data_IF_771430352963
#
_entry.id   IF_771430352963
#
_cell.length_a   1.000
_cell.length_b   1.000
_cell.length_c   1.000
_cell.angle_alpha   90.00
_cell.angle_beta   90.00
_cell.angle_gamma   90.00
#
_symmetry.space_group_name_H-M   'P 1'
#
loop_
_entity.id
_entity.type
_entity.pdbx_description
1 polymer ?
#
# COMPACT_ATOMS: atom_id res chain seq x y z
N UNK A 1 26.61 44.34 -5.28
CA UNK A 1 25.91 43.41 -4.84
C UNK A 1 26.41 41.49 -5.29
N UNK A 2 27.72 41.42 -5.03
CA UNK A 2 28.33 40.68 -6.13
C UNK A 2 27.50 39.10 -5.64
N UNK A 3 26.99 38.87 -6.78
CA UNK A 3 25.91 37.72 -6.81
C UNK A 3 26.54 36.39 -6.45
N UNK A 4 27.08 35.70 -5.20
CA UNK A 4 27.43 34.85 -4.89
C UNK A 4 26.64 33.50 -5.43
N UNK A 5 27.17 32.33 -6.53
CA UNK A 5 26.52 31.35 -7.07
C UNK A 5 26.30 30.64 -6.28
N UNK A 6 24.83 30.39 -6.49
CA UNK A 6 23.72 29.00 -6.05
C UNK A 6 24.66 27.66 -6.04
N UNK A 7 24.85 27.25 -4.68
CA UNK A 7 25.42 25.77 -4.30
C UNK A 7 24.94 25.54 -5.48
N UNK A 8 25.62 24.16 -6.39
CA UNK A 8 25.46 22.84 -7.03
C UNK A 8 24.25 22.20 -6.58
N UNK A 9 24.55 21.85 -4.91
CA UNK A 9 23.81 20.81 -4.39
C UNK A 9 22.21 21.28 -4.27
N UNK A 10 22.23 22.75 -3.74
CA UNK A 10 20.72 22.75 -3.49
C UNK A 10 20.14 23.16 -5.19
N UNK A 11 20.67 23.49 -5.82
CA UNK A 11 20.13 23.00 -7.25
C UNK A 11 20.00 21.93 -8.04
N UNK A 12 20.76 20.43 -7.55
CA UNK A 12 20.24 19.20 -7.79
C UNK A 12 19.33 19.28 -7.26
N UNK A 13 19.06 19.29 -5.94
CA UNK A 13 17.66 19.14 -4.60
C UNK A 13 16.34 19.48 -5.64
N UNK A 14 16.34 20.74 -5.91
CA UNK A 14 15.40 21.58 -6.35
C UNK A 14 14.89 20.93 -7.79
N UNK A 15 16.32 20.46 -8.39
CA UNK A 15 15.57 20.47 -9.85
C UNK A 15 15.24 18.68 -9.99
N UNK A 16 15.48 18.09 -9.08
CA UNK A 16 15.17 16.73 -8.92
C UNK A 16 13.60 16.65 -8.14
N UNK A 17 13.32 17.63 -7.16
CA UNK A 17 11.99 17.64 -6.47
C UNK A 17 11.11 18.08 -7.78
N UNK A 18 11.37 18.92 -8.45
CA UNK A 18 10.49 19.79 -9.66
C UNK A 18 10.48 18.50 -10.81
N UNK A 19 11.66 17.60 -11.04
CA UNK A 19 11.33 17.05 -11.87
C UNK A 19 10.37 15.68 -11.59
N UNK A 20 10.56 15.10 -10.16
CA UNK A 20 9.57 14.25 -9.20
C UNK A 20 8.09 14.57 -9.25
N UNK A 21 7.82 16.03 -9.30
CA UNK A 21 6.28 16.64 -9.19
C UNK A 21 6.11 16.36 -10.95
N UNK A 22 7.02 16.75 -11.55
CA UNK A 22 6.17 16.79 -13.28
C UNK A 22 5.78 15.54 -13.57
N UNK A 23 6.96 14.26 -13.16
CA UNK A 23 6.14 12.59 -13.22
C UNK A 23 5.24 12.10 -12.27
N UNK A 24 5.35 12.41 -11.37
CA UNK A 24 3.44 12.21 -10.48
C UNK A 24 2.73 12.77 -11.06
N UNK A 25 2.45 14.21 -11.58
CA UNK A 25 1.12 14.89 -11.92
C UNK A 25 1.55 15.08 -13.28
N UNK A 26 1.79 14.44 -14.34
CA UNK A 26 1.61 14.74 -15.65
C UNK A 26 1.01 13.08 -16.21
N UNK A 27 -0.28 13.34 -16.54
CA UNK A 27 -0.94 11.94 -17.30
C UNK A 27 -0.07 11.22 -18.06
N UNK A 28 0.33 10.16 -17.78
CA UNK A 28 1.13 9.09 -18.64
C UNK A 28 2.31 9.19 -18.27
N UNK A 29 3.24 10.12 -17.57
CA UNK A 29 4.55 9.67 -16.77
C UNK A 29 3.91 9.28 -15.35
N UNK A 30 2.83 9.37 -14.85
CA UNK A 30 2.60 9.01 -13.32
C UNK A 30 2.40 7.11 -13.50
N UNK A 31 2.38 6.31 -14.39
CA UNK A 31 2.28 4.85 -14.61
C UNK A 31 3.78 4.71 -14.62
N UNK A 32 4.47 5.51 -15.17
CA UNK A 32 6.18 4.98 -15.68
C UNK A 32 6.62 4.15 -13.95
N UNK A 33 7.48 3.15 -14.67
CA UNK A 33 8.68 2.93 -13.28
C UNK A 33 9.36 4.06 -12.46
N UNK A 34 9.41 5.04 -13.64
CA UNK A 34 10.62 6.49 -13.39
C UNK A 34 9.54 6.85 -12.10
N UNK A 35 8.67 7.21 -12.04
CA UNK A 35 7.82 7.91 -11.01
C UNK A 35 8.37 7.09 -10.01
N UNK A 36 8.40 6.17 -9.31
CA UNK A 36 8.88 5.21 -8.26
C UNK A 36 10.15 5.54 -7.66
N UNK A 37 11.02 5.21 -8.86
CA UNK A 37 12.49 5.48 -9.09
C UNK A 37 12.55 7.51 -8.62
N UNK A 38 12.33 8.39 -8.87
CA UNK A 38 12.27 9.50 -8.99
C UNK A 38 11.57 9.69 -7.09
N UNK A 39 10.40 9.41 -7.18
CA UNK A 39 9.64 9.66 -5.81
C UNK A 39 10.16 8.71 -4.38
N UNK A 40 11.37 7.98 -4.50
CA UNK A 40 11.66 7.62 -3.62
C UNK A 40 13.53 7.88 -2.87
N UNK A 41 13.64 8.76 -3.83
CA UNK A 41 15.11 9.77 -3.19
C UNK A 41 14.31 11.10 -2.60
N UNK A 42 12.98 11.49 -3.10
CA UNK A 42 11.92 12.47 -2.61
C UNK A 42 11.43 12.21 -1.32
N UNK A 43 11.30 11.10 -0.92
CA UNK A 43 10.90 10.83 0.48
C UNK A 43 11.80 10.54 1.41
N UNK A 44 12.87 9.65 1.04
CA UNK A 44 14.17 9.60 1.97
C UNK A 44 15.29 10.22 2.04
N UNK A 45 15.16 10.62 1.36
CA UNK A 45 16.70 11.51 0.76
C UNK A 45 16.12 12.98 1.18
N UNK A 46 15.88 13.47 0.01
CA UNK A 46 15.57 15.46 -0.53
C UNK A 46 15.61 16.51 0.87
N UNK A 47 14.47 15.83 1.29
CA UNK A 47 13.52 16.87 2.74
C UNK A 47 14.98 16.81 3.59
N UNK A 48 15.56 15.89 4.26
CA UNK A 48 16.47 15.30 4.58
C UNK A 48 17.91 16.27 5.12
N UNK A 49 18.16 16.17 3.56
CA UNK A 49 19.32 16.60 2.89
C UNK A 49 18.63 17.84 2.82
N UNK A 50 18.29 18.57 2.34
CA UNK A 50 17.97 20.31 2.56
C UNK A 50 17.59 20.59 3.93
N UNK A 51 17.00 19.77 4.98
CA UNK A 51 17.08 19.97 6.50
C UNK A 51 18.27 20.23 7.23
N UNK A 52 19.63 19.39 6.31
CA UNK A 52 20.72 19.11 7.05
C UNK A 52 21.80 20.45 6.73
N UNK A 53 21.05 20.62 5.05
CA UNK A 53 21.77 21.77 4.40
C UNK A 53 21.51 22.69 4.80
N UNK A 54 20.60 23.41 5.80
CA UNK A 54 20.05 24.68 6.83
C UNK A 54 20.06 24.08 7.80
N UNK A 55 20.55 23.13 9.03
CA UNK A 55 21.01 23.21 10.10
C UNK A 55 22.47 23.08 10.08
N UNK A 56 23.62 22.83 9.41
CA UNK A 56 24.47 22.29 8.94
C UNK A 56 25.15 23.09 7.87
N UNK A 57 25.52 24.45 7.61
CA UNK A 57 26.03 25.11 6.39
C UNK A 57 27.14 24.89 5.89
N UNK A 58 28.22 24.58 7.50
CA UNK A 58 29.70 24.98 6.77
C UNK A 58 30.39 23.37 6.32
N UNK A 59 31.45 23.48 5.71
CA UNK A 59 31.79 22.25 5.32
C UNK A 59 32.74 21.36 6.53
N UNK A 60 33.12 22.27 7.70
CA UNK A 60 33.75 21.69 9.03
C UNK A 60 32.42 21.00 9.68
N UNK A 61 31.28 21.46 9.38
CA UNK A 61 30.06 20.76 10.41
C UNK A 61 29.82 19.13 11.08
N UNK A 62 29.88 18.53 9.27
CA UNK A 62 29.82 17.37 9.55
C UNK A 62 30.79 17.11 7.90
N UNK A 63 31.35 15.50 8.24
CA UNK A 63 31.83 14.85 7.16
C UNK A 63 31.15 14.15 6.31
N UNK A 64 31.29 14.04 4.74
CA UNK A 64 29.89 13.61 3.67
C UNK A 64 29.39 12.45 4.21
N UNK A 65 29.99 11.42 4.73
CA UNK A 65 29.07 10.21 5.39
C UNK A 65 28.14 10.03 6.27
N UNK A 66 29.03 11.11 7.26
CA UNK A 66 27.80 11.96 8.26
C UNK A 66 26.65 12.36 7.74
N UNK A 67 27.27 13.28 6.82
CA UNK A 67 26.28 14.36 5.91
C UNK A 67 25.24 13.68 5.34
N UNK A 68 25.27 12.64 4.73
CA UNK A 68 24.71 11.60 3.75
C UNK A 68 23.38 10.55 4.71
N UNK A 69 24.41 9.73 6.20
CA UNK A 69 23.71 8.99 6.91
C UNK A 69 22.66 9.97 7.62
N UNK A 70 23.00 11.42 8.05
CA UNK A 70 21.70 12.25 8.90
C UNK A 70 20.74 12.58 7.93
N UNK A 71 21.09 12.91 6.52
CA UNK A 71 19.99 12.92 5.25
C UNK A 71 18.97 11.88 5.19
N UNK A 72 19.27 10.98 5.27
CA UNK A 72 18.24 9.67 5.58
C UNK A 72 17.78 9.87 6.66
N UNK A 73 18.60 9.70 8.63
CA UNK A 73 17.64 9.66 9.07
C UNK A 73 16.47 11.07 9.55
N UNK A 74 16.98 12.37 8.75
CA UNK A 74 16.26 13.18 9.08
C UNK A 74 15.21 13.48 8.08
N UNK A 75 15.05 12.44 6.77
CA UNK A 75 14.02 12.05 6.32
C UNK A 75 13.04 11.47 6.73
N UNK A 76 13.57 10.62 7.23
CA UNK A 76 12.82 9.15 8.15
C UNK A 76 11.76 10.13 8.94
N UNK A 77 12.33 10.77 9.98
CA UNK A 77 11.88 11.48 10.56
C UNK A 77 10.96 12.81 10.69
N UNK A 78 11.14 13.48 9.22
CA UNK A 78 10.72 14.61 8.90
C UNK A 78 9.35 14.30 7.72
N UNK A 79 9.99 13.46 6.96
CA UNK A 79 8.20 12.69 6.40
C UNK A 79 6.56 12.49 7.06
N UNK A 80 7.05 11.62 7.72
CA UNK A 80 5.82 11.15 8.64
C UNK A 80 5.33 12.06 9.42
N UNK A 81 6.24 12.79 10.22
CA UNK A 81 5.60 14.18 10.63
C UNK A 81 4.80 14.77 10.23
N UNK A 82 5.38 15.06 8.75
CA UNK A 82 4.52 16.02 7.87
C UNK A 82 3.09 15.36 7.21
N UNK A 83 3.47 14.02 7.14
CA UNK A 83 2.32 12.93 6.91
C UNK A 83 1.09 13.24 8.49
N UNK A 84 1.39 13.12 9.46
CA UNK A 84 0.39 13.30 10.50
C UNK A 84 0.21 14.28 10.81
N UNK A 85 1.00 16.16 10.24
CA UNK A 85 0.09 17.20 10.40
C UNK A 85 -0.94 17.08 9.15
N UNK A 86 -0.76 16.59 8.07
CA UNK A 86 -1.44 16.15 6.61
C UNK A 86 -2.93 15.64 7.44
N UNK A 87 -2.58 14.47 7.89
CA UNK A 87 -4.20 14.03 8.98
C UNK A 87 -4.90 14.91 9.30
N UNK A 88 -4.60 16.33 10.26
CA UNK A 88 -5.80 16.95 11.12
C UNK A 88 -5.86 18.15 9.80
N UNK A 89 -5.41 18.10 8.39
CA UNK A 89 -5.67 18.94 7.66
C UNK A 89 -7.35 18.86 7.27
N UNK A 90 -8.07 19.35 6.20
CA UNK A 90 -9.31 19.22 5.38
C UNK A 90 -9.02 17.79 4.42
N UNK A 91 -7.51 18.28 3.78
CA UNK A 91 -7.37 17.35 2.35
C UNK A 91 -6.75 16.29 2.75
N UNK A 92 -6.14 15.35 4.27
CA UNK A 92 -6.25 14.13 4.79
C UNK A 92 -4.43 14.02 3.88
N UNK A 93 -4.10 12.28 4.03
CA UNK A 93 -2.81 12.24 3.73
C UNK A 93 -3.37 11.56 1.91
N UNK A 94 -3.05 12.59 1.28
CA UNK A 94 -3.45 12.39 -0.24
C UNK A 94 -2.25 12.37 -1.32
N UNK A 95 -2.00 12.11 -2.53
CA UNK A 95 -0.64 12.26 -2.95
C UNK A 95 -0.69 13.36 -3.25
N UNK A 96 -1.73 14.83 -3.37
CA UNK A 96 -1.10 15.99 -4.06
C UNK A 96 -0.88 16.65 -2.63
N UNK A 97 -1.34 16.98 -1.33
CA UNK A 97 -0.93 17.58 -0.26
C UNK A 97 0.39 16.91 -0.25
N UNK A 98 0.49 15.56 -0.12
CA UNK A 98 1.89 15.29 0.59
C UNK A 98 3.15 15.57 -0.59
N UNK A 99 3.08 15.83 -1.87
CA UNK A 99 4.02 15.97 -2.55
C UNK A 99 3.80 17.42 -2.30
N UNK A 100 2.83 18.30 -2.47
CA UNK A 100 2.94 19.92 -2.24
C UNK A 100 3.32 20.34 -0.94
N UNK A 101 3.64 19.76 0.21
CA UNK A 101 3.81 19.72 1.58
C UNK A 101 5.19 19.77 1.79
N UNK A 102 5.84 18.09 0.69
CA UNK A 102 7.27 17.86 1.05
C UNK A 102 7.75 18.70 -0.27
N UNK A 103 7.59 19.54 -1.46
CA UNK A 103 8.06 20.26 -1.94
C UNK A 103 8.18 21.30 -1.64
N UNK A 104 7.02 22.46 -1.03
CA UNK A 104 7.23 23.17 -0.22
C UNK A 104 8.18 23.47 1.01
N UNK A 105 8.42 22.39 1.91
CA UNK A 105 9.50 22.22 3.07
C UNK A 105 10.91 22.15 2.30
N UNK A 106 11.04 21.25 1.65
CA UNK A 106 12.45 20.91 0.66
C UNK A 106 13.26 22.40 0.12
N UNK A 107 11.99 23.51 -0.65
CA UNK A 107 12.29 24.21 -1.25
C UNK A 107 12.67 25.59 -0.08
N UNK A 108 11.47 25.67 0.81
CA UNK A 108 12.36 26.28 2.13
C UNK A 108 12.95 26.36 2.82
N UNK A 109 13.74 24.77 3.18
CA UNK A 109 14.59 24.74 3.79
C UNK A 109 16.43 24.78 2.87
N UNK A 110 15.62 24.44 1.19
CA UNK A 110 16.63 24.98 0.41
C UNK A 110 17.18 26.78 0.24
N UNK A 111 16.28 27.31 0.00
CA UNK A 111 16.14 28.84 0.52
C UNK A 111 17.12 29.29 1.97
N UNK A 112 16.48 28.36 3.43
CA UNK A 112 17.08 28.78 4.34
C UNK A 112 18.80 28.62 4.41
N UNK A 113 19.15 27.30 3.49
CA UNK A 113 20.56 26.49 3.50
C UNK A 113 21.21 27.61 2.89
N UNK A 114 20.43 28.31 1.61
CA UNK A 114 21.26 29.30 0.51
C UNK A 114 21.27 30.36 1.52
N UNK A 115 20.65 30.87 2.42
CA UNK A 115 20.54 32.29 3.27
C UNK A 115 22.19 31.94 4.43
N UNK A 116 21.80 30.97 4.46
CA UNK A 116 22.93 30.54 5.81
C UNK A 116 24.39 30.51 5.09
N UNK A 117 24.58 29.76 3.96
CA UNK A 117 25.79 29.55 3.31
C UNK A 117 26.41 31.02 2.80
N UNK A 118 25.11 31.94 2.68
CA UNK A 118 25.65 32.79 1.97
C UNK A 118 26.13 34.23 2.93
N UNK A 119 25.70 33.49 4.40
CA UNK A 119 26.33 34.47 5.00
C UNK A 119 27.86 34.09 5.98
N UNK A 120 28.51 32.98 5.51
CA UNK A 120 29.73 32.14 5.22
C UNK A 120 31.01 33.07 4.35
N UNK A 121 32.29 32.81 4.49
CA UNK A 121 33.03 33.43 3.81
C UNK A 121 33.80 31.58 2.77
N UNK A 122 33.56 31.98 1.74
CA UNK A 122 33.62 31.10 0.24
C UNK A 122 34.43 29.55 0.73
N UNK A 123 35.45 30.04 1.84
CA UNK A 123 36.50 28.74 1.93
C UNK A 123 35.79 27.76 2.85
N UNK A 124 34.49 28.58 4.26
CA UNK A 124 34.12 27.74 5.10
C UNK A 124 32.58 26.84 5.18
N UNK A 125 31.99 27.65 3.74
CA UNK A 125 30.92 27.27 3.17
C UNK A 125 31.09 25.49 2.26
N UNK A 126 29.98 25.06 2.84
CA UNK A 126 29.87 23.88 2.45
C UNK A 126 29.74 23.49 0.61
N UNK A 127 30.41 22.91 -0.06
CA UNK A 127 30.86 22.58 -1.76
C UNK A 127 30.66 21.61 -2.13
N UNK A 128 30.07 21.03 -2.76
CA UNK A 128 29.76 19.40 -3.32
C UNK A 128 30.51 19.39 -5.26
N UNK A 129 31.94 19.18 -4.74
CA UNK A 129 32.48 19.09 -6.52
C UNK A 129 32.17 17.80 -7.34
N UNK A 130 30.64 18.01 -7.56
CA UNK A 130 30.02 17.22 -8.62
C UNK A 130 30.91 17.27 -9.72
N UNK A 131 31.45 17.75 -10.36
CA UNK A 131 32.60 17.55 -11.57
C UNK A 131 33.78 16.43 -11.24
N UNK A 132 34.87 17.15 -9.77
CA UNK A 132 35.42 16.30 -9.29
C UNK A 132 35.00 14.61 -8.90
N UNK A 133 34.31 14.39 -8.72
CA UNK A 133 33.17 13.55 -7.99
C UNK A 133 32.82 12.66 -9.57
N UNK A 134 32.56 13.12 -10.24
CA UNK A 134 32.22 12.18 -11.68
C UNK A 134 33.38 12.09 -12.37
N UNK A 135 34.67 13.16 -12.02
CA UNK A 135 36.05 12.35 -12.61
C UNK A 135 36.56 11.19 -12.37
N UNK A 136 36.50 11.57 -11.09
CA UNK A 136 37.22 10.01 -10.02
C UNK A 136 36.21 8.38 -10.51
N UNK A 137 34.94 8.84 -10.22
CA UNK A 137 34.37 7.94 -10.59
C UNK A 137 34.44 7.22 -11.91
N UNK A 138 34.66 8.07 -12.94
CA UNK A 138 34.83 7.50 -14.16
C UNK A 138 36.23 7.20 -14.12
N UNK A 139 37.30 8.11 -13.66
CA UNK A 139 38.11 7.54 -13.08
C UNK A 139 38.76 5.82 -12.88
N UNK A 140 37.63 5.84 -11.91
CA UNK A 140 37.75 4.71 -11.27
C UNK A 140 36.99 2.98 -12.09
N UNK A 141 36.16 3.59 -12.57
CA UNK A 141 35.59 2.55 -13.97
C UNK A 141 36.27 2.43 -14.89
N UNK A 142 36.82 3.52 -15.34
CA UNK A 142 37.74 3.12 -16.58
C UNK A 142 39.20 2.35 -16.05
N UNK A 143 39.42 2.60 -14.95
CA UNK A 143 41.06 1.90 -14.73
C UNK A 143 40.73 0.59 -14.32
N UNK A 144 41.54 -0.16 -15.00
CA UNK A 144 41.47 -1.37 -15.04
C UNK A 144 41.11 -1.86 -13.17
N UNK A 145 40.26 -2.83 -12.88
CA UNK A 145 40.82 -3.42 -11.21
C UNK A 145 42.06 -3.99 -11.60
N UNK A 146 42.88 -3.87 -10.14
CA UNK A 146 43.93 -4.83 -10.51
C UNK A 146 43.92 -6.21 -9.96
N UNK A 147 44.85 -7.21 -10.75
CA UNK A 147 44.50 -8.49 -10.89
C UNK A 147 44.65 -8.81 -9.47
N UNK A 148 43.09 -9.52 -8.63
CA UNK A 148 43.54 -9.71 -7.11
C UNK A 148 42.37 -10.02 -6.83
N UNK A 149 42.25 -10.65 -5.07
CA UNK A 149 41.07 -10.74 -4.64
C UNK A 149 39.92 -9.31 -4.51
N UNK A 150 40.40 -8.21 -4.86
CA UNK A 150 39.96 -7.28 -4.64
C UNK A 150 38.90 -6.66 -6.39
N UNK A 151 39.73 -7.55 -7.61
CA UNK A 151 38.90 -7.32 -8.67
C UNK A 151 37.36 -9.05 -7.90
N UNK A 152 37.79 -9.84 -7.43
CA UNK A 152 36.67 -11.15 -7.35
C UNK A 152 35.55 -10.38 -6.36
N UNK A 153 36.49 -9.35 -5.07
CA UNK A 153 35.26 -8.63 -4.13
C UNK A 153 34.50 -7.99 -4.90
N UNK A 154 34.73 -7.10 -5.49
CA UNK A 154 34.15 -6.23 -6.85
C UNK A 154 33.62 -6.87 -7.70
N UNK A 155 33.39 -7.70 -8.44
CA UNK A 155 32.76 -8.48 -9.52
C UNK A 155 31.44 -9.06 -8.27
N UNK A 156 31.99 -9.95 -7.30
CA UNK A 156 31.18 -10.22 -6.37
C UNK A 156 29.96 -9.30 -5.84
N UNK A 157 30.50 -7.98 -5.61
CA UNK A 157 29.53 -6.85 -5.07
C UNK A 157 28.52 -6.01 -6.04
N UNK A 158 29.24 -6.62 -7.34
CA UNK A 158 28.54 -5.68 -8.23
C UNK A 158 27.60 -7.03 -8.59
N UNK A 159 27.55 -8.20 -8.85
CA UNK A 159 26.15 -8.98 -9.01
C UNK A 159 25.73 -8.96 -7.46
N UNK A 160 25.60 -8.99 -6.42
CA UNK A 160 24.95 -9.25 -5.44
C UNK A 160 24.50 -7.69 -5.76
N UNK A 161 24.91 -6.62 -6.10
CA UNK A 161 23.83 -5.16 -6.41
C UNK A 161 22.85 -5.61 -7.54
N UNK A 162 23.04 -6.42 -8.29
CA UNK A 162 22.49 -6.37 -9.53
C UNK A 162 21.19 -7.53 -8.97
N UNK A 163 21.40 -8.61 -8.29
CA UNK A 163 21.03 -9.43 -7.42
C UNK A 163 19.85 -8.96 -6.61
N UNK A 164 20.18 -7.74 -5.71
CA UNK A 164 19.41 -6.83 -5.03
C UNK A 164 18.46 -6.28 -5.34
N UNK A 165 18.53 -5.77 -6.94
CA UNK A 165 18.05 -5.05 -7.62
C UNK A 165 16.95 -5.65 -8.56
N UNK A 166 17.46 -6.84 -8.76
CA UNK A 166 16.40 -7.64 -9.44
C UNK A 166 15.44 -8.15 -8.65
N UNK A 167 15.79 -8.63 -7.35
CA UNK A 167 15.09 -9.28 -6.41
C UNK A 167 13.98 -8.19 -5.81
N UNK A 168 14.28 -7.00 -5.97
CA UNK A 168 13.51 -5.59 -5.47
C UNK A 168 12.65 -5.36 -6.96
N UNK A 169 12.62 -5.79 -7.50
CA UNK A 169 11.81 -5.23 -8.93
C UNK A 169 10.95 -6.80 -8.78
N UNK A 170 11.02 -8.04 -9.18
CA UNK A 170 10.41 -9.10 -8.79
C UNK A 170 9.10 -8.58 -8.27
N UNK A 171 9.52 -8.05 -6.41
CA UNK A 171 8.99 -8.23 -5.52
C UNK A 171 7.82 -7.06 -6.11
N UNK A 172 8.28 -6.24 -6.85
CA UNK A 172 7.50 -5.06 -6.79
C UNK A 172 6.09 -5.29 -7.84
N UNK A 173 6.70 -5.86 -8.78
CA UNK A 173 5.94 -6.63 -10.03
C UNK A 173 5.02 -7.56 -10.13
N UNK A 174 5.77 -8.94 -9.05
CA UNK A 174 4.67 -9.76 -8.30
C UNK A 174 3.41 -9.51 -7.85
N UNK A 175 2.47 -9.90 -9.10
CA UNK A 175 1.15 -10.14 -7.49
C UNK A 175 1.67 -10.83 -6.82
N UNK A 176 1.36 -9.79 -5.40
CA UNK A 176 1.22 -10.58 -3.63
C UNK A 176 0.23 -11.24 -3.89
N UNK A 177 0.36 -13.07 -3.96
CA UNK A 177 -0.73 -13.65 -3.42
C UNK A 177 -1.12 -13.26 -1.99
N UNK A 178 -2.12 -12.34 -2.13
CA UNK A 178 -3.25 -12.30 -0.84
C UNK A 178 -3.59 -13.49 -0.06
N UNK A 179 -3.90 -13.73 0.96
CA UNK A 179 -4.61 -15.24 1.53
C UNK A 179 -6.17 -15.14 0.60
N UNK A 180 -5.85 -16.98 0.32
CA UNK A 180 -7.27 -17.40 -0.19
C UNK A 180 -7.98 -17.87 0.80
N UNK A 181 -8.97 -17.00 -0.10
CA UNK A 181 -10.08 -16.84 0.98
C UNK A 181 -11.49 -16.85 -0.29
N UNK A 182 -12.77 -17.45 0.82
CA UNK A 182 -13.98 -17.08 0.25
C UNK A 182 -15.03 -16.28 1.51
N UNK A 183 -15.57 -15.01 0.52
CA UNK A 183 -16.30 -14.40 1.21
C UNK A 183 -17.71 -15.32 1.29
N UNK A 184 -18.08 -15.00 2.38
CA UNK A 184 -19.54 -15.74 2.74
C UNK A 184 -20.50 -14.82 3.41
N UNK A 185 -21.27 -14.36 3.22
CA UNK A 185 -21.80 -13.19 4.03
C UNK A 185 -23.35 -13.46 3.80
N UNK A 186 -24.43 -13.15 4.80
CA UNK A 186 -26.25 -12.40 4.53
C UNK A 186 -26.14 -11.32 4.34
N UNK A 187 -26.99 -10.65 3.87
CA UNK A 187 -27.59 -9.22 3.98
C UNK A 187 -29.58 -9.31 4.25
N UNK A 188 -29.87 -8.39 4.46
CA UNK A 188 -31.44 -8.31 4.99
C UNK A 188 -31.84 -8.22 2.99
N UNK A 189 -33.02 -7.90 3.47
CA UNK A 189 -33.96 -7.50 1.74
C UNK A 189 -33.79 -6.10 1.31
N UNK A 190 -33.32 -5.45 2.24
CA UNK A 190 -32.67 -4.09 1.51
C UNK A 190 -30.92 -4.03 1.16
N UNK A 191 -30.61 -5.41 1.14
CA UNK A 191 -29.12 -5.23 0.25
C UNK A 191 -27.85 -4.81 1.96
N UNK A 192 -28.37 -4.48 2.58
CA UNK A 192 -27.42 -4.22 4.24
C UNK A 192 -27.39 -5.14 4.76
N UNK A 193 -26.29 -5.29 5.75
CA UNK A 193 -25.90 -6.32 6.57
C UNK A 193 -26.47 -6.00 8.19
N UNK A 194 -28.27 -5.86 8.00
CA UNK A 194 -28.39 -5.43 8.75
C UNK A 194 -30.56 -5.74 8.92
N UNK A 195 -31.41 -5.77 9.68
CA UNK A 195 -32.28 -6.08 9.71
C UNK A 195 -33.12 -7.30 8.51
N UNK A 196 -32.41 -8.60 9.56
CA UNK A 196 -32.25 -10.00 8.95
C UNK A 196 -34.10 -10.35 9.33
N UNK A 197 -34.97 -10.91 8.60
CA UNK A 197 -36.21 -11.25 9.22
C UNK A 197 -35.72 -12.87 10.38
N UNK A 198 -35.90 -12.09 11.55
CA UNK A 198 -35.42 -12.77 12.85
C UNK A 198 -36.86 -13.46 13.40
N UNK A 199 -38.18 -13.09 13.04
CA UNK A 199 -39.54 -12.64 13.47
C UNK A 199 -40.39 -13.79 12.79
N UNK A 200 -41.02 -15.07 12.25
CA UNK A 200 -41.58 -15.73 11.68
C UNK A 200 -43.30 -16.11 12.19
N UNK A 201 -43.96 -15.95 11.33
CA UNK A 201 -45.05 -16.55 11.71
C UNK A 201 -45.60 -17.77 11.04
N UNK A 202 -45.54 -18.95 11.74
CA UNK A 202 -46.07 -20.40 11.28
C UNK A 202 -46.65 -20.62 9.60
N UNK A 203 -45.73 -20.51 8.74
CA UNK A 203 -46.40 -20.75 7.37
C UNK A 203 -45.98 -19.23 6.31
N UNK A 204 -45.19 -18.41 6.94
CA UNK A 204 -45.10 -16.77 6.35
C UNK A 204 -43.88 -17.34 5.91
N UNK A 205 -43.00 -16.83 5.00
CA UNK A 205 -41.65 -16.68 4.21
C UNK A 205 -40.81 -15.11 4.62
N UNK A 206 -40.21 -15.48 5.10
CA UNK A 206 -38.70 -14.31 5.17
C UNK A 206 -37.75 -14.22 4.06
N UNK A 207 -37.12 -14.06 3.86
CA UNK A 207 -36.54 -13.19 2.76
C UNK A 207 -34.71 -13.12 2.96
N UNK A 208 -33.49 -13.12 2.81
CA UNK A 208 -32.19 -13.03 3.03
C UNK A 208 -31.71 -12.57 1.84
N UNK A 209 -30.60 -11.89 1.41
CA UNK A 209 -29.91 -12.08 0.15
C UNK A 209 -28.24 -13.19 0.71
N UNK A 210 -27.85 -14.12 0.06
CA UNK A 210 -27.22 -14.94 0.29
C UNK A 210 -26.00 -14.33 -0.53
N UNK A 211 -24.81 -14.08 -0.07
CA UNK A 211 -23.82 -13.68 -1.14
C UNK A 211 -22.65 -14.93 -0.96
N UNK A 212 -21.76 -15.03 -1.97
CA UNK A 212 -20.62 -16.02 -2.40
C UNK A 212 -19.71 -15.06 -2.88
N UNK A 213 -18.13 -14.55 -2.93
CA UNK A 213 -17.42 -14.15 -3.54
C UNK A 213 -15.95 -15.05 -3.39
N UNK A 214 -15.52 -15.34 -4.66
CA UNK A 214 -14.48 -16.55 -4.28
C UNK A 214 -12.83 -15.33 -4.53
N UNK A 215 -12.11 -15.74 -4.18
CA UNK A 215 -10.93 -15.53 -4.01
C UNK A 215 -9.88 -16.22 -3.84
N UNK A 216 -9.72 -17.31 -4.49
CA UNK A 216 -9.27 -18.83 -3.93
C UNK A 216 -8.16 -18.43 -5.21
N UNK A 217 -8.11 -17.87 -6.26
CA UNK A 217 -7.30 -17.50 -7.42
C UNK A 217 -7.36 -18.95 -8.35
N UNK A 218 -8.20 -19.42 -8.12
CA UNK A 218 -9.16 -20.66 -8.80
C UNK A 218 -10.58 -20.47 -9.32
N UNK A 219 -10.87 -21.33 -10.22
CA UNK A 219 -12.66 -21.35 -10.26
C UNK A 219 -12.55 -22.69 -9.23
N UNK A 220 -13.57 -22.49 -8.21
CA UNK A 220 -13.98 -23.54 -6.82
C UNK A 220 -15.73 -23.25 -7.37
N UNK A 221 -15.79 -24.99 -6.56
CA UNK A 221 -17.16 -25.64 -6.71
C UNK A 221 -17.97 -25.13 -5.59
N UNK A 222 -18.83 -24.85 -5.04
CA UNK A 222 -19.61 -24.75 -3.70
C UNK A 222 -20.62 -25.41 -3.52
N UNK A 223 -20.92 -25.82 -2.04
CA UNK A 223 -22.38 -26.77 -2.27
C UNK A 223 -22.70 -25.53 -0.93
N UNK A 224 -24.14 -25.25 -1.11
CA UNK A 224 -24.91 -24.53 0.09
C UNK A 224 -26.20 -25.14 0.31
N UNK A 225 -25.76 -25.30 2.19
CA UNK A 225 -26.87 -26.40 3.02
C UNK A 225 -27.36 -25.37 4.06
N UNK A 226 -28.47 -25.06 3.94
CA UNK A 226 -29.12 -24.39 4.65
C UNK A 226 -30.24 -25.48 6.16
N UNK A 227 -29.86 -25.06 7.32
CA UNK A 227 -30.07 -26.25 8.42
C UNK A 227 -30.91 -25.33 9.55
N UNK A 228 -32.15 -25.69 10.05
CA UNK A 228 -32.99 -25.14 11.26
C UNK A 228 -32.80 -26.52 12.28
N UNK A 229 -32.48 -26.01 12.98
CA UNK A 229 -32.03 -27.03 14.17
C UNK A 229 -31.62 -28.00 14.35
N UNK A 230 -30.13 -28.50 13.07
CA UNK A 230 -29.75 -29.53 12.27
C UNK A 230 -31.08 -30.20 11.38
N UNK A 231 -31.14 -30.11 10.89
CA UNK A 231 -32.53 -30.28 10.11
C UNK A 231 -32.42 -29.62 8.61
N UNK A 232 -31.73 -30.05 7.19
CA UNK A 232 -31.63 -29.23 6.43
C UNK A 232 -33.35 -29.06 5.56
N UNK A 233 -33.28 -27.74 4.96
CA UNK A 233 -34.31 -27.20 4.30
C UNK A 233 -33.63 -27.17 3.35
N UNK A 234 -34.76 -27.29 2.56
CA UNK A 234 -34.81 -27.07 0.74
C UNK A 234 -34.91 -26.44 0.05
N UNK A 235 -33.74 -26.17 -1.11
CA UNK A 235 -32.49 -25.22 -1.55
C UNK A 235 -33.31 -24.82 -2.82
N UNK A 236 -33.31 -24.64 -3.73
CA UNK A 236 -33.41 -24.42 -5.14
C UNK A 236 -32.00 -25.17 -5.52
N UNK A 237 -31.89 -26.02 -6.59
CA UNK A 237 -30.74 -27.17 -7.54
C UNK A 237 -29.75 -25.90 -7.91
N UNK A 238 -30.28 -24.39 -8.30
CA UNK A 238 -29.03 -23.75 -8.70
C UNK A 238 -28.34 -22.60 -7.31
N UNK A 239 -28.97 -22.81 -6.23
CA UNK A 239 -28.66 -22.78 -5.41
C UNK A 239 -27.60 -23.08 -4.41
N UNK A 240 -28.10 -24.37 -4.46
CA UNK A 240 -27.36 -25.58 -3.57
C UNK A 240 -26.16 -25.85 -4.76
N UNK A 241 -25.72 -25.42 -5.41
CA UNK A 241 -24.02 -25.55 -6.27
C UNK A 241 -23.88 -24.75 -7.12
N UNK A 242 -22.71 -24.16 -6.92
CA UNK A 242 -22.62 -22.47 -7.28
C UNK A 242 -21.17 -22.88 -7.60
N UNK A 243 -20.89 -22.37 -9.34
CA UNK A 243 -19.41 -22.68 -9.68
C UNK A 243 -19.35 -20.91 -9.71
N UNK A 244 -18.05 -20.69 -9.02
CA UNK A 244 -17.21 -19.48 -9.10
C UNK A 244 -15.97 -19.40 -9.81
N UNK A 245 -15.56 -18.48 -11.15
CA UNK A 245 -14.23 -17.80 -11.11
C UNK A 245 -13.70 -17.41 -10.10
N UNK A 246 -12.33 -16.93 -10.76
CA UNK A 246 -11.63 -16.07 -9.52
C UNK A 246 -12.63 -14.32 -9.48
N UNK A 247 -12.64 -13.77 -8.67
CA UNK A 247 -13.10 -13.00 -8.29
C UNK A 247 -14.47 -12.25 -8.76
N UNK A 248 -15.45 -14.02 -9.14
CA UNK A 248 -16.49 -13.88 -9.16
C UNK A 248 -17.68 -14.02 -7.83
N UNK A 249 -18.75 -13.03 -8.24
CA UNK A 249 -19.46 -13.28 -6.80
C UNK A 249 -20.77 -13.81 -7.70
N UNK A 250 -21.46 -14.42 -6.79
CA UNK A 250 -22.72 -14.83 -6.59
C UNK A 250 -23.58 -14.29 -5.75
N UNK A 251 -24.68 -13.43 -5.53
CA UNK A 251 -25.55 -13.38 -4.42
C UNK A 251 -26.78 -13.34 -5.29
N UNK A 252 -27.70 -13.94 -4.30
CA UNK A 252 -29.31 -14.41 -4.97
C UNK A 252 -29.93 -14.01 -3.56
N UNK A 253 -31.38 -13.65 -3.33
CA UNK A 253 -32.29 -13.76 -2.52
C UNK A 253 -32.90 -14.85 -2.66
N UNK A 254 -32.93 -15.46 -1.37
CA UNK A 254 -33.35 -16.71 -0.52
C UNK A 254 -34.68 -16.17 0.07
N UNK A 255 -35.69 -17.10 -0.70
CA UNK A 255 -36.94 -17.11 0.63
C UNK A 255 -37.32 -18.18 1.43
N UNK A 256 -37.13 -17.96 2.60
CA UNK A 256 -36.85 -19.18 3.86
C UNK A 256 -38.43 -19.46 4.57
N UNK A 257 -39.09 -20.75 4.57
CA UNK A 257 -40.08 -20.77 5.22
C UNK A 257 -39.75 -21.81 6.65
N UNK A 258 -40.12 -21.50 7.90
CA UNK A 258 -39.61 -22.15 8.73
C UNK A 258 -40.87 -23.07 9.08
N UNK A 259 -40.64 -24.59 8.97
CA UNK A 259 -41.74 -25.62 8.93
C UNK A 259 -42.34 -25.73 10.75
N UNK A 260 -41.58 -25.59 11.31
CA UNK A 260 -41.83 -25.50 12.77
C UNK A 260 -41.96 -24.35 13.53
N UNK A 261 -42.92 -24.25 14.64
CA UNK A 261 -42.62 -22.97 15.55
C UNK A 261 -41.91 -23.53 16.89
N UNK A 262 -41.11 -22.43 17.34
CA UNK A 262 -39.80 -22.79 18.35
C UNK A 262 -39.50 -21.23 18.67
N UNK A 263 -38.70 -20.97 19.55
CA UNK A 263 -37.74 -19.92 20.22
C UNK A 263 -36.67 -19.81 20.23
N UNK A 264 -35.44 -19.06 19.93
CA UNK A 264 -34.28 -18.88 19.43
C UNK A 264 -33.82 -20.22 18.90
N UNK A 265 -34.60 -20.14 17.64
CA UNK A 265 -33.90 -21.46 16.75
C UNK A 265 -32.93 -21.32 15.97
N UNK A 266 -31.84 -21.78 15.68
CA UNK A 266 -30.46 -21.55 15.25
C UNK A 266 -31.04 -22.38 13.79
N UNK A 267 -30.58 -20.98 12.60
CA UNK A 267 -31.42 -20.97 11.17
C UNK A 267 -29.31 -20.63 10.46
N UNK A 268 -29.19 -21.94 10.53
CA UNK A 268 -27.59 -22.28 9.81
C UNK A 268 -27.34 -21.82 7.98
N UNK A 269 -26.51 -21.40 7.70
CA UNK A 269 -26.22 -21.56 6.41
C UNK A 269 -24.91 -22.23 6.19
N UNK A 270 -24.32 -22.92 5.76
CA UNK A 270 -23.48 -24.23 5.98
C UNK A 270 -23.03 -23.99 4.52
N UNK A 271 -21.45 -23.45 3.77
CA UNK A 271 -21.11 -23.47 2.61
C UNK A 271 -20.00 -24.18 2.86
N UNK A 272 -19.93 -25.40 1.60
CA UNK A 272 -19.30 -26.67 1.98
C UNK A 272 -18.09 -26.57 0.44
N UNK A 273 -16.68 -25.94 0.58
CA UNK A 273 -16.04 -26.65 -0.58
C UNK A 273 -15.78 -27.74 -1.23
N UNK A 274 -15.41 -27.54 -2.63
CA UNK A 274 -15.16 -29.09 -2.89
C UNK A 274 -14.20 -30.38 -2.52
N UNK A 275 -13.58 -29.65 -1.66
CA UNK A 275 -11.89 -30.39 -0.67
C UNK A 275 -12.44 -31.61 0.29
N UNK A 276 -13.53 -30.85 1.19
CA UNK A 276 -14.46 -31.44 2.54
C UNK A 276 -15.88 -31.38 1.97
N UNK A 277 -16.60 -32.71 2.00
CA UNK A 277 -18.24 -32.08 2.47
C UNK A 277 -18.23 -32.52 3.59
N UNK A 278 -17.70 -33.03 4.94
CA UNK A 278 -18.26 -33.22 5.64
C UNK A 278 -18.11 -31.97 6.87
N UNK A 279 -16.82 -31.52 6.63
CA UNK A 279 -16.89 -29.94 7.39
C UNK A 279 -17.51 -28.91 6.43
N UNK A 280 -17.99 -27.96 7.22
CA UNK A 280 -18.19 -26.52 6.35
C UNK A 280 -17.18 -25.78 6.10
N UNK A 281 -17.02 -25.18 4.97
CA UNK A 281 -15.79 -24.39 4.83
C UNK A 281 -15.83 -23.20 5.48
N UNK A 282 -17.18 -22.62 5.04
CA UNK A 282 -17.92 -21.03 6.04
C UNK A 282 -19.07 -21.61 6.48
N UNK A 283 -19.14 -21.03 7.53
CA UNK A 283 -20.45 -21.20 8.44
C UNK A 283 -20.98 -19.80 9.19
N UNK A 284 -22.31 -19.41 8.81
CA UNK A 284 -23.07 -18.47 9.24
C UNK A 284 -24.67 -18.82 9.90
N UNK A 285 -24.93 -17.93 10.64
CA UNK A 285 -26.23 -18.23 11.79
C UNK A 285 -26.88 -16.69 11.61
N UNK A 286 -27.93 -17.39 11.80
CA UNK A 286 -29.23 -16.56 12.26
C UNK A 286 -30.23 -16.83 13.68
N UNK A 287 -30.42 -16.55 14.76
CA UNK A 287 -31.71 -16.63 15.35
C UNK A 287 -32.96 -16.50 15.21
N UNK A 288 -33.40 -17.41 15.38
CA UNK A 288 -35.18 -17.45 14.49
C UNK A 288 -36.04 -17.53 15.84
N UNK A 289 -36.98 -16.83 15.63
CA UNK A 289 -38.82 -17.09 16.49
C UNK A 289 -39.79 -17.31 15.41
N UNK A 290 -40.04 -18.23 15.51
CA UNK A 290 -41.23 -18.81 15.18
C UNK A 290 -42.66 -19.37 15.74
N UNK A 291 -43.69 -18.18 15.36
CA UNK A 291 -45.03 -18.31 16.44
C UNK A 291 -46.31 -19.05 15.69
N UNK A 292 -47.00 -19.39 16.21
CA UNK A 292 -48.28 -19.66 15.98
C UNK A 292 -48.89 -18.60 15.16
N UNK A 293 -49.39 -17.34 15.43
CA UNK A 293 -49.85 -16.24 15.57
C UNK A 293 -49.13 -15.11 14.97
N UNK A 294 -49.22 -14.02 14.23
CA UNK A 294 -48.78 -12.59 14.41
C UNK A 294 -48.84 -11.95 16.01
N UNK A 295 -48.11 -12.07 16.09
CA UNK A 295 -48.17 -11.18 17.71
C UNK A 295 -47.03 -9.81 17.79
#
# INVERSE_FOLDING_TARGET
>A
MTGKKVPSDLLTVIGLVILTDLFVLMPGLSETVLRNILGLPLVLFLPGYALIAALFPAKSDLDGIERTALSFGLSIAVVPLIGLGLNYTPWGIRILPILISLSLFTFAMCGLAYLRRAGLPEADAFKVPFREMALALKAEILEKPEPGLDRALTVILVLSILLSVTTLFYVVITPKEGEHFTEFYLLGPEGMADNYPTNYTLGESGTVIVGVVNHEYRPVNYTMEVRLENKSLPLPEDMQQVALAYNETWEEPLTLTPPVEGKDMKLEFLLFNETDKNTPYRDLHLWINVNSTDS
#
